data_IF_169649297295
#
_entry.id   IF_169649297295
#
_cell.length_a   1.000
_cell.length_b   1.000
_cell.length_c   1.000
_cell.angle_alpha   90.00
_cell.angle_beta   90.00
_cell.angle_gamma   90.00
#
_symmetry.space_group_name_H-M   'P 1'
#
loop_
_entity.id
_entity.type
_entity.pdbx_description
1 polymer ?
#
# COMPACT_ATOMS: atom_id res chain seq x y z
N UNK A 1 -18.11 -12.99 6.75
CA UNK A 1 -18.26 -11.90 7.63
C UNK A 1 -17.88 -11.56 8.69
N UNK A 2 -16.54 -10.29 8.79
CA UNK A 2 -15.76 -10.19 10.07
C UNK A 2 -16.63 -9.98 10.95
N UNK A 3 -16.28 -10.39 11.92
CA UNK A 3 -17.25 -9.75 13.24
C UNK A 3 -16.65 -8.26 13.61
N UNK A 4 -15.45 -8.27 13.68
CA UNK A 4 -14.54 -6.95 14.13
C UNK A 4 -14.84 -5.92 13.01
N UNK A 5 -15.77 -5.91 11.60
CA UNK A 5 -15.67 -5.38 10.65
C UNK A 5 -16.02 -3.66 11.31
N UNK A 6 -17.12 -3.12 12.44
CA UNK A 6 -17.25 -2.50 12.71
C UNK A 6 -16.91 -1.30 13.64
N UNK A 7 -15.66 -1.93 14.15
CA UNK A 7 -14.55 -1.58 14.66
C UNK A 7 -13.70 -1.54 14.18
N UNK A 8 -13.22 -2.12 13.00
CA UNK A 8 -12.08 -1.68 11.96
C UNK A 8 -12.66 -0.52 11.63
N UNK A 9 -13.70 -0.35 10.85
CA UNK A 9 -14.40 1.47 10.74
C UNK A 9 -14.16 1.94 11.44
N UNK A 10 -14.73 2.14 13.05
CA UNK A 10 -14.56 3.24 13.89
C UNK A 10 -13.28 3.53 14.37
N UNK A 11 -12.16 2.63 14.07
CA UNK A 11 -10.91 2.72 14.30
C UNK A 11 -10.35 3.90 13.40
N UNK A 12 -10.10 3.80 11.75
CA UNK A 12 -9.93 4.34 10.65
C UNK A 12 -10.73 5.74 10.65
N UNK A 13 -12.20 5.60 11.61
CA UNK A 13 -12.50 7.16 11.55
C UNK A 13 -12.28 7.83 12.08
N UNK A 14 -11.43 7.45 13.29
CA UNK A 14 -10.63 8.19 14.21
C UNK A 14 -8.98 8.27 14.10
N UNK A 15 -8.56 7.21 13.82
CA UNK A 15 -6.84 7.16 13.47
C UNK A 15 -6.15 6.67 12.42
N UNK A 16 -6.48 7.10 11.31
CA UNK A 16 -5.92 7.43 10.16
C UNK A 16 -4.57 7.31 10.73
N UNK A 17 -4.12 6.74 8.43
CA UNK A 17 -2.58 6.32 8.67
C UNK A 17 -2.36 7.82 8.44
N UNK A 18 -0.91 8.21 9.29
CA UNK A 18 -1.07 10.21 9.00
C UNK A 18 0.92 9.73 8.16
N UNK A 19 1.58 8.65 8.30
CA UNK A 19 2.49 8.49 7.55
C UNK A 19 2.36 8.16 6.01
N UNK A 20 3.38 8.45 5.39
CA UNK A 20 3.60 8.11 3.99
C UNK A 20 3.25 6.67 3.85
N UNK A 21 2.31 6.35 2.35
CA UNK A 21 2.16 4.72 2.18
C UNK A 21 2.33 4.47 1.06
N UNK A 22 3.32 3.40 0.91
CA UNK A 22 3.21 2.59 -0.99
C UNK A 22 2.35 1.62 -1.00
N UNK A 23 1.56 1.85 -1.98
CA UNK A 23 0.12 0.35 -2.25
C UNK A 23 1.18 -0.19 -3.39
N UNK A 24 1.50 -1.14 -2.90
CA UNK A 24 2.47 -1.99 -4.39
C UNK A 24 1.01 -3.55 -4.55
N UNK A 25 0.78 -3.38 -5.68
CA UNK A 25 -0.27 -3.92 -6.27
C UNK A 25 0.42 -4.93 -7.68
N UNK A 26 -0.06 -5.61 -8.16
CA UNK A 26 -0.03 -6.39 -9.05
C UNK A 26 -1.29 -7.21 -10.13
N UNK A 27 -1.67 -8.32 -10.18
CA UNK A 27 -2.92 -8.63 -11.34
C UNK A 27 -4.28 -8.45 -10.17
N UNK A 28 -4.25 -7.61 -9.52
CA UNK A 28 -5.59 -7.09 -9.13
C UNK A 28 -5.99 -5.86 -9.21
N UNK A 29 -5.41 -4.82 -9.79
CA UNK A 29 -5.33 -3.78 -10.78
C UNK A 29 -5.50 -2.77 -9.43
N UNK A 30 -6.48 -1.48 -9.00
CA UNK A 30 -6.41 -0.52 -8.64
C UNK A 30 -6.93 -1.32 -6.96
N UNK A 31 -6.69 -2.62 -6.69
CA UNK A 31 -7.42 -2.77 -5.45
C UNK A 31 -6.58 -2.30 -4.03
N UNK A 32 -4.92 -2.84 -4.74
CA UNK A 32 -4.05 -2.64 -3.16
C UNK A 32 -4.33 -0.81 -3.11
N UNK A 33 -3.95 -0.08 -4.08
CA UNK A 33 -4.27 1.72 -4.20
C UNK A 33 -5.78 2.04 -3.24
N UNK A 34 -6.79 1.33 -4.27
CA UNK A 34 -8.11 2.21 -3.47
C UNK A 34 -8.50 1.56 -1.91
N UNK A 35 -7.76 0.20 -1.78
CA UNK A 35 -7.86 -0.24 -0.12
C UNK A 35 -7.02 1.00 0.53
N UNK A 36 -5.85 0.81 0.70
CA UNK A 36 -5.00 1.82 1.56
C UNK A 36 -5.41 3.59 1.39
N UNK A 37 -6.16 3.85 -0.16
CA UNK A 37 -6.06 5.08 0.14
C UNK A 37 -7.74 5.80 1.17
N UNK A 38 -8.36 4.60 1.45
CA UNK A 38 -9.55 4.80 2.18
C UNK A 38 -9.04 4.94 3.71
N UNK A 39 -7.79 4.25 4.05
CA UNK A 39 -7.54 4.32 5.46
C UNK A 39 -6.23 4.88 6.04
N UNK A 40 -5.39 5.96 4.95
CA UNK A 40 -4.59 6.91 4.48
C UNK A 40 -5.15 8.45 4.95
N UNK A 41 -5.17 9.28 5.73
CA UNK A 41 -4.95 10.71 5.57
C UNK A 41 -4.28 11.29 4.73
N UNK A 42 -3.05 11.39 4.22
CA UNK A 42 -2.33 11.56 3.22
C UNK A 42 -2.16 10.59 1.83
N UNK A 43 -0.93 11.31 1.12
CA UNK A 43 -1.09 10.88 -0.57
C UNK A 43 -0.82 9.02 -0.35
N UNK A 44 -1.85 8.27 -0.93
CA UNK A 44 -0.52 7.26 -1.35
C UNK A 44 -0.63 6.99 -2.56
N UNK A 45 0.95 6.66 -2.56
CA UNK A 45 1.88 6.23 -3.41
C UNK A 45 1.58 4.88 -4.54
N UNK A 46 1.33 4.37 -5.40
CA UNK A 46 1.27 3.14 -5.76
C UNK A 46 2.11 2.77 -7.19
N UNK A 47 2.45 1.17 -7.16
CA UNK A 47 3.23 0.83 -8.45
C UNK A 47 2.32 -0.87 -8.76
N UNK A 48 2.21 -1.18 -9.72
CA UNK A 48 1.73 -1.73 -10.19
C UNK A 48 2.55 -2.86 -10.59
N UNK A 49 2.75 -3.93 -10.56
CA UNK A 49 3.55 -4.38 -11.43
C UNK A 49 3.53 -6.08 -12.33
N UNK A 50 3.61 -5.54 -13.43
CA UNK A 50 3.21 -6.33 -14.54
C UNK A 50 3.72 -7.34 -14.83
N UNK A 51 2.99 -8.62 -14.78
CA UNK A 51 3.55 -10.08 -15.27
C UNK A 51 3.79 -11.03 -14.10
N UNK A 52 3.17 -10.10 -12.42
CA UNK A 52 3.41 -10.52 -10.99
C UNK A 52 1.93 -11.05 -11.04
N UNK A 53 1.97 -12.02 -9.99
CA UNK A 53 0.76 -12.72 -9.45
C UNK A 53 0.47 -12.16 -8.16
N UNK A 54 0.27 -12.84 -7.35
CA UNK A 54 -0.57 -13.00 -5.83
C UNK A 54 0.38 -12.66 -4.56
N UNK A 55 1.79 -13.38 -4.90
CA UNK A 55 2.90 -13.73 -4.41
C UNK A 55 4.06 -12.28 -4.70
N UNK A 56 3.69 -11.32 -4.79
CA UNK A 56 4.71 -10.06 -5.51
C UNK A 56 5.97 -10.39 -5.18
N UNK A 57 6.03 -10.39 -4.07
CA UNK A 57 8.01 -10.75 -3.10
C UNK A 57 8.51 -11.88 -3.76
N UNK A 58 7.93 -13.31 -3.89
CA UNK A 58 8.20 -14.11 -4.38
C UNK A 58 8.53 -14.40 -5.61
N UNK A 59 7.67 -14.17 -6.34
CA UNK A 59 7.54 -13.74 -7.84
C UNK A 59 8.28 -12.67 -8.25
N UNK A 60 8.12 -11.83 -8.26
CA UNK A 60 9.61 -11.23 -8.74
C UNK A 60 10.25 -9.89 -7.25
N UNK A 61 10.59 -10.64 -6.49
CA UNK A 61 11.35 -10.09 -5.01
C UNK A 61 12.34 -8.49 -5.62
N UNK A 62 13.10 -8.53 -6.62
CA UNK A 62 13.61 -7.17 -7.40
C UNK A 62 13.05 -6.64 -7.60
N UNK A 63 11.85 -6.53 -8.20
CA UNK A 63 10.82 -5.77 -8.41
C UNK A 63 10.25 -5.10 -7.61
N UNK A 64 9.93 -5.74 -6.40
CA UNK A 64 9.13 -5.24 -4.88
C UNK A 64 10.29 -4.84 -4.10
N UNK A 65 11.53 -4.76 -4.28
CA UNK A 65 12.69 -4.41 -3.79
C UNK A 65 13.28 -3.04 -4.24
N UNK A 66 13.12 -3.04 -5.54
CA UNK A 66 13.59 -1.79 -6.48
C UNK A 66 12.44 -0.51 -5.62
N UNK A 67 10.99 -0.87 -5.52
CA UNK A 67 9.78 -0.27 -5.31
C UNK A 67 9.95 0.55 -4.04
N UNK A 68 10.36 -0.74 -3.26
CA UNK A 68 10.67 -0.37 -1.75
C UNK A 68 11.89 1.12 -1.70
N UNK A 69 12.99 0.61 -2.15
CA UNK A 69 14.06 1.34 -1.82
C UNK A 69 14.17 2.72 -2.42
N UNK A 70 12.89 2.55 -3.63
CA UNK A 70 12.93 4.07 -3.92
C UNK A 70 11.82 4.85 -4.05
N UNK A 71 10.67 4.33 -2.80
CA UNK A 71 10.14 5.24 -1.84
C UNK A 71 10.75 5.61 -0.90
N UNK A 72 11.52 4.64 -0.09
CA UNK A 72 12.43 5.56 1.04
C UNK A 72 13.36 6.36 0.89
N UNK A 73 14.20 6.40 -0.27
CA UNK A 73 14.58 7.36 -0.79
C UNK A 73 14.31 9.07 -1.16
N UNK A 74 13.05 8.88 -1.45
CA UNK A 74 12.01 10.07 -1.52
C UNK A 74 11.09 10.25 -0.46
N UNK A 75 11.45 9.84 0.56
CA UNK A 75 10.77 9.93 1.82
C UNK A 75 12.09 10.60 2.65
N UNK A 76 12.92 9.93 2.45
CA UNK A 76 14.65 10.39 3.65
C UNK A 76 15.03 11.98 2.32
N UNK A 77 14.73 12.24 1.18
CA UNK A 77 14.96 13.75 0.66
C UNK A 77 14.12 14.93 0.52
N UNK A 78 12.88 13.89 1.57
CA UNK A 78 12.03 15.03 1.41
C UNK A 78 11.84 15.47 3.00
N UNK A 79 13.29 15.52 4.10
CA UNK A 79 13.31 15.51 5.37
C UNK A 79 14.45 17.05 5.49
#
# INVERSE_FOLDING_TARGET
>A
MLQEGADITALVATHKLSMPVLAIGARGGEFTFATMSQVASGQVRSVSLDGVGHYAALEAPEKVADALLEFFNSIDADR
#
